data_IF_599562426278
#
_entry.id   IF_599562426278
#
_cell.length_a   1.000
_cell.length_b   1.000
_cell.length_c   1.000
_cell.angle_alpha   90.00
_cell.angle_beta   90.00
_cell.angle_gamma   90.00
#
_symmetry.space_group_name_H-M   'P 1'
#
loop_
_entity.id
_entity.type
_entity.pdbx_description
1 polymer ?
2 polymer ?
3 polymer ?
4 polymer ?
5 water ?
#
# COMPACT_ATOMS: atom_id res chain seq x y z
N UNK A 1 -3.18 -13.03 -0.94
CA UNK A 1 -3.16 -14.07 -1.97
C UNK A 1 -4.61 -14.46 -2.21
N UNK A 2 -5.02 -15.07 -1.09
CA UNK A 2 -6.42 -15.57 -1.01
C UNK A 2 -6.92 -14.64 0.09
N UNK A 3 -8.24 -14.58 0.06
CA UNK A 3 -9.00 -13.74 1.03
C UNK A 3 -8.24 -13.80 2.37
N UNK A 4 -7.22 -12.93 2.40
CA UNK A 4 -6.34 -12.86 3.60
C UNK A 4 -5.01 -13.38 3.05
N UNK A 5 -4.20 -12.47 2.61
CA UNK A 5 -2.85 -12.52 2.07
C UNK A 5 -2.10 -13.81 2.27
N UNK A 6 -1.04 -14.00 3.04
CA UNK A 6 -0.50 -15.43 3.05
C UNK A 6 -1.37 -16.44 3.80
N UNK A 7 -0.92 -17.03 4.91
CA UNK A 7 -1.53 -18.01 5.80
C UNK A 7 -1.24 -17.67 7.29
N UNK A 8 0.02 -17.15 7.41
CA UNK A 8 0.48 -16.72 8.74
C UNK A 8 0.39 -15.16 8.66
N UNK A 9 -0.38 -14.89 7.56
CA UNK A 9 -0.64 -13.52 7.16
C UNK A 9 -1.13 -12.68 8.34
N UNK A 10 -0.61 -11.46 8.17
CA UNK A 10 -0.81 -10.31 9.01
C UNK A 10 -0.34 -10.41 10.43
N UNK A 11 0.47 -11.42 10.83
CA UNK A 11 1.00 -11.54 12.18
C UNK A 11 2.50 -11.16 12.08
N UNK A 12 2.76 -9.97 12.57
CA UNK A 12 4.10 -9.41 12.55
C UNK A 12 5.03 -10.13 13.51
N UNK A 13 6.12 -10.66 12.95
CA UNK A 13 7.11 -11.38 13.73
C UNK A 13 7.54 -10.57 14.93
N UNK A 14 7.79 -9.28 14.86
CA UNK A 14 8.23 -8.41 15.93
C UNK A 14 7.20 -7.72 16.82
N UNK A 15 5.94 -8.00 16.59
CA UNK A 15 4.89 -7.36 17.43
C UNK A 15 3.93 -8.51 17.78
N UNK A 16 2.99 -8.84 16.93
CA UNK A 16 2.01 -9.90 17.21
C UNK A 16 2.65 -11.12 17.82
N UNK A 17 3.53 -11.81 17.17
CA UNK A 17 4.29 -12.96 17.68
C UNK A 17 4.96 -12.83 19.08
N UNK A 18 5.28 -11.65 19.62
CA UNK A 18 5.93 -11.57 20.93
C UNK A 18 5.01 -10.78 21.85
N UNK A 19 3.80 -10.72 21.35
CA UNK A 19 2.73 -9.98 22.06
C UNK A 19 3.16 -8.55 22.39
N UNK A 20 3.79 -7.85 21.42
CA UNK A 20 4.24 -6.45 21.62
C UNK A 20 3.36 -5.54 20.76
N UNK A 21 2.90 -4.43 21.27
CA UNK A 21 2.09 -3.50 20.50
C UNK A 21 2.91 -2.36 19.92
N UNK A 22 2.65 -1.93 18.69
CA UNK A 22 3.37 -0.77 18.06
C UNK A 22 2.76 0.48 18.75
N UNK A 23 3.61 1.51 18.67
CA UNK A 23 3.23 2.79 19.36
C UNK A 23 1.98 3.45 18.90
N UNK A 24 1.24 3.04 17.88
CA UNK A 24 0.00 3.86 17.63
C UNK A 24 -1.12 2.92 17.21
N UNK A 25 -0.83 1.64 17.33
CA UNK A 25 -1.90 0.72 16.95
C UNK A 25 -3.14 0.94 17.79
N UNK A 26 -3.09 1.35 19.04
CA UNK A 26 -4.17 1.61 19.98
C UNK A 26 -5.11 2.63 19.33
N UNK A 27 -4.54 3.61 18.65
CA UNK A 27 -5.30 4.68 17.97
C UNK A 27 -6.36 4.05 17.07
N UNK A 28 -5.95 3.16 16.24
CA UNK A 28 -6.74 2.39 15.33
C UNK A 28 -7.89 1.64 15.96
N UNK A 29 -7.49 0.74 16.87
CA UNK A 29 -8.38 -0.18 17.59
C UNK A 29 -9.41 0.58 18.39
N UNK A 30 -9.03 1.69 18.91
CA UNK A 30 -9.99 2.47 19.71
C UNK A 30 -11.13 3.04 18.90
N UNK A 31 -10.88 3.24 17.65
CA UNK A 31 -11.75 3.79 16.60
C UNK A 31 -12.77 2.75 16.15
N UNK A 32 -12.43 1.50 16.31
CA UNK A 32 -13.31 0.39 15.91
C UNK A 32 -14.26 0.26 17.08
N UNK A 33 -14.18 1.26 17.88
CA UNK A 33 -14.91 1.50 19.15
C UNK A 33 -14.41 0.54 20.24
N UNK A 34 -13.11 0.39 20.18
CA UNK A 34 -12.03 -0.31 20.87
C UNK A 34 -12.04 -1.79 20.50
N UNK A 35 -11.14 -2.31 19.70
CA UNK A 35 -11.08 -3.68 19.30
C UNK A 35 -11.46 -4.90 20.14
N UNK A 36 -10.61 -5.93 19.99
CA UNK A 36 -10.62 -7.26 20.57
C UNK A 36 -10.85 -7.22 22.09
N UNK B 1 4.43 10.56 2.37
CA UNK B 1 3.42 10.67 3.37
C UNK B 1 3.53 12.06 4.01
N UNK B 2 2.45 12.77 4.15
CA UNK B 2 2.36 14.09 4.77
C UNK B 2 1.86 14.09 6.21
N UNK B 3 2.63 14.66 7.13
CA UNK B 3 2.33 14.75 8.56
C UNK B 3 2.29 13.38 9.23
N UNK B 4 3.22 12.52 8.88
CA UNK B 4 3.27 11.15 9.42
C UNK B 4 4.43 10.95 10.39
N UNK B 5 4.94 9.73 10.54
CA UNK B 5 6.06 9.49 11.46
C UNK B 5 6.97 8.46 10.87
N UNK B 6 8.10 8.32 11.52
CA UNK B 6 9.09 7.31 11.13
C UNK B 6 8.58 5.96 11.61
N UNK B 7 8.33 5.06 10.72
CA UNK B 7 7.87 3.73 11.05
C UNK B 7 8.84 3.12 12.08
N UNK B 8 8.43 2.13 12.89
CA UNK B 8 9.34 1.49 13.84
C UNK B 8 9.89 0.27 13.05
N UNK B 9 10.94 -0.36 13.52
CA UNK B 9 11.49 -1.49 12.79
C UNK B 9 10.43 -2.57 12.95
N UNK B 10 10.16 -3.18 11.84
CA UNK B 10 9.26 -4.24 11.46
C UNK B 10 7.81 -3.94 11.75
N UNK B 11 7.39 -2.71 11.67
CA UNK B 11 6.04 -2.25 11.92
C UNK B 11 5.11 -2.59 10.74
N UNK B 12 5.63 -2.67 9.58
CA UNK B 12 5.07 -2.95 8.24
C UNK B 12 5.84 -3.92 7.36
N UNK B 13 5.93 -5.14 7.73
CA UNK B 13 6.68 -6.18 7.04
C UNK B 13 6.31 -6.57 5.60
N UNK B 14 5.13 -6.09 5.21
CA UNK B 14 4.55 -6.30 3.90
C UNK B 14 4.95 -5.11 2.95
N UNK B 15 5.56 -4.03 3.46
CA UNK B 15 5.90 -2.93 2.55
C UNK B 15 7.04 -3.34 1.62
N UNK B 16 6.75 -3.00 0.37
CA UNK B 16 7.70 -3.30 -0.74
C UNK B 16 8.14 -2.00 -1.38
N UNK B 17 9.27 -1.97 -2.11
CA UNK B 17 9.70 -0.69 -2.76
C UNK B 17 9.68 -0.98 -4.26
N UNK B 18 9.01 -0.10 -4.97
CA UNK B 18 9.01 -0.37 -6.48
C UNK B 18 10.15 0.55 -6.90
N UNK B 19 11.21 -0.06 -7.36
CA UNK B 19 12.50 0.59 -7.75
C UNK B 19 12.91 0.27 -9.19
N UNK B 20 13.21 1.40 -9.82
CA UNK B 20 13.65 1.57 -11.18
C UNK B 20 15.18 1.40 -11.28
N UNK B 21 15.53 0.52 -12.19
CA UNK B 21 16.90 0.14 -12.47
C UNK B 21 17.73 1.33 -12.95
N UNK B 22 17.30 1.94 -14.04
CA UNK B 22 18.07 3.10 -14.57
C UNK B 22 17.18 4.16 -15.25
N UNK B 23 17.17 5.36 -14.68
CA UNK B 23 17.88 5.74 -13.48
C UNK B 23 17.41 4.88 -12.30
N UNK B 24 18.26 4.68 -11.33
CA UNK B 24 17.99 3.89 -10.12
C UNK B 24 17.06 4.83 -9.35
N UNK B 25 15.85 4.43 -9.06
CA UNK B 25 14.97 5.37 -8.34
C UNK B 25 13.67 4.69 -7.91
N UNK B 26 13.10 5.30 -6.87
CA UNK B 26 11.85 4.88 -6.25
C UNK B 26 10.71 5.31 -7.17
N UNK B 27 10.07 4.28 -7.66
CA UNK B 27 8.90 4.38 -8.51
C UNK B 27 7.64 4.57 -7.63
N UNK B 28 7.35 3.59 -6.78
CA UNK B 28 6.17 3.59 -5.89
C UNK B 28 6.30 2.60 -4.72
N UNK B 29 5.17 2.48 -4.00
CA UNK B 29 5.08 1.55 -2.82
C UNK B 29 4.37 0.30 -3.36
N UNK B 30 4.29 -0.74 -2.56
CA UNK B 30 3.62 -2.00 -3.01
C UNK B 30 3.46 -2.82 -1.73
N UNK B 31 2.86 -4.00 -1.84
CA UNK B 31 2.70 -4.89 -0.66
C UNK B 31 2.77 -6.38 -0.99
N UNK B 32 3.45 -7.13 -0.12
CA UNK B 32 3.66 -8.61 -0.24
C UNK B 32 2.39 -9.36 0.23
N UNK B 33 1.67 -10.05 -0.67
CA UNK B 33 0.44 -10.77 -0.31
C UNK B 33 0.75 -12.26 -0.10
N UNK B 34 1.94 -12.67 -0.51
CA UNK B 34 2.49 -14.02 -0.41
C UNK B 34 3.99 -13.92 -0.77
N UNK B 35 4.72 -15.03 -0.69
CA UNK B 35 6.17 -15.11 -1.00
C UNK B 35 6.50 -14.93 -2.48
N UNK B 36 5.50 -14.98 -3.33
CA UNK B 36 5.72 -14.81 -4.76
C UNK B 36 4.93 -13.66 -5.43
N UNK B 37 4.01 -13.02 -4.72
CA UNK B 37 3.13 -11.97 -5.23
C UNK B 37 3.14 -10.66 -4.47
N UNK B 38 3.23 -9.66 -5.31
CA UNK B 38 3.26 -8.24 -4.90
C UNK B 38 2.03 -7.52 -5.46
N UNK B 39 1.48 -6.55 -4.79
CA UNK B 39 0.29 -5.78 -5.18
C UNK B 39 0.67 -4.29 -5.19
N UNK B 40 0.18 -3.70 -6.28
CA UNK B 40 0.48 -2.23 -6.47
C UNK B 40 -0.66 -1.63 -7.23
N UNK B 41 -0.49 -0.34 -7.53
CA UNK B 41 -1.47 0.49 -8.31
C UNK B 41 -1.15 0.29 -9.78
N UNK B 42 -2.03 -0.04 -10.70
CA UNK B 42 -1.60 -0.19 -12.11
C UNK B 42 -0.87 1.07 -12.68
N UNK B 43 -1.25 2.29 -12.28
CA UNK B 43 -0.76 3.56 -12.69
C UNK B 43 0.75 3.75 -12.41
N UNK B 44 1.34 2.86 -11.61
CA UNK B 44 2.76 2.91 -11.31
C UNK B 44 3.57 2.26 -12.50
N UNK B 45 2.91 1.43 -13.21
CA UNK B 45 3.34 0.64 -14.37
C UNK B 45 3.12 1.44 -15.66
N UNK B 46 1.84 1.51 -16.00
CA UNK B 46 1.10 2.11 -17.07
C UNK B 46 0.30 3.39 -16.82
N UNK B 47 0.67 4.39 -17.60
CA UNK B 47 0.14 5.75 -17.63
C UNK B 47 0.59 6.53 -18.88
N UNK B 48 -0.16 6.26 -19.97
CA UNK B 48 0.13 6.88 -21.29
C UNK B 48 0.24 8.38 -21.25
N UNK B 49 -0.68 8.99 -20.58
CA UNK B 49 -0.58 10.44 -20.48
C UNK B 49 0.85 10.81 -20.20
N UNK B 50 1.57 10.24 -19.26
CA UNK B 50 2.95 10.65 -19.02
C UNK B 50 3.94 9.76 -19.75
N UNK B 51 3.53 9.02 -20.72
CA UNK B 51 4.55 8.17 -21.42
C UNK B 51 5.20 7.15 -20.50
N UNK B 52 4.38 6.67 -19.55
CA UNK B 52 4.82 5.65 -18.55
C UNK B 52 4.38 4.24 -18.94
N UNK B 53 5.32 3.30 -19.04
CA UNK B 53 4.83 1.94 -19.43
C UNK B 53 5.94 0.95 -19.16
N UNK B 54 6.20 0.76 -17.88
CA UNK B 54 7.25 -0.15 -17.45
C UNK B 54 6.99 -1.61 -17.71
N UNK B 55 8.05 -2.32 -18.10
CA UNK B 55 8.07 -3.76 -18.37
C UNK B 55 8.72 -4.45 -17.16
N UNK B 56 8.61 -5.75 -17.14
CA UNK B 56 9.13 -6.64 -16.09
C UNK B 56 10.62 -6.43 -15.84
N UNK B 57 11.29 -6.14 -16.95
CA UNK B 57 12.71 -5.88 -17.05
C UNK B 57 13.08 -4.44 -16.67
N UNK B 58 12.09 -3.54 -16.57
CA UNK B 58 12.54 -2.21 -16.20
C UNK B 58 12.53 -2.10 -14.68
N UNK B 59 12.01 -3.12 -13.98
CA UNK B 59 11.96 -2.92 -12.53
C UNK B 59 12.55 -4.03 -11.68
N UNK B 60 12.77 -3.56 -10.46
CA UNK B 60 13.26 -4.22 -9.28
C UNK B 60 12.27 -3.97 -8.10
N UNK B 61 12.03 -5.08 -7.38
CA UNK B 61 11.15 -5.09 -6.19
C UNK B 61 12.00 -5.29 -4.96
N UNK B 62 11.98 -4.45 -4.00
CA UNK B 62 12.76 -4.51 -2.79
C UNK B 62 11.92 -4.57 -1.49
N UNK B 63 11.95 -5.79 -0.91
CA UNK B 63 11.29 -6.12 0.33
C UNK B 63 12.08 -6.17 1.63
N UNK B 64 11.70 -5.45 2.69
CA UNK B 64 12.39 -5.49 3.98
C UNK B 64 13.07 -4.22 4.44
N UNK B 65 12.79 -3.25 3.58
CA UNK B 65 13.35 -1.92 3.73
C UNK B 65 12.76 -1.12 4.87
N UNK B 66 13.58 -0.19 5.33
CA UNK B 66 13.29 0.77 6.36
C UNK B 66 13.81 2.12 5.76
N UNK B 67 15.07 1.94 5.43
CA UNK B 67 15.83 3.10 4.87
C UNK B 67 15.33 3.26 3.43
N UNK B 68 15.13 4.55 3.10
CA UNK B 68 14.68 4.90 1.77
C UNK B 68 15.66 4.48 0.67
N UNK B 69 16.84 5.00 0.80
CA UNK B 69 18.07 4.99 0.05
C UNK B 69 19.22 4.05 0.19
N UNK B 70 19.66 3.74 1.42
CA UNK B 70 20.79 2.80 1.56
C UNK B 70 20.40 1.37 1.15
N UNK B 71 21.43 0.58 0.80
CA UNK B 71 21.14 -0.83 0.46
C UNK B 71 21.25 -1.63 1.75
N UNK B 72 20.24 -1.90 2.54
CA UNK B 72 20.19 -2.57 3.84
C UNK B 72 20.54 -4.06 3.76
N UNK B 73 21.84 -4.17 3.69
CA UNK B 73 22.72 -5.30 3.55
C UNK B 73 22.21 -6.61 4.16
N UNK B 74 22.22 -6.88 5.47
CA UNK B 74 21.67 -8.29 5.57
C UNK B 74 20.15 -8.31 5.81
N UNK B 75 19.47 -7.18 5.85
CA UNK B 75 18.00 -7.14 6.06
C UNK B 75 17.17 -7.26 4.77
N UNK B 76 17.31 -6.39 3.77
CA UNK B 76 16.55 -6.42 2.54
C UNK B 76 16.86 -7.50 1.55
N UNK B 77 15.93 -7.76 0.66
CA UNK B 77 15.95 -8.76 -0.43
C UNK B 77 15.42 -8.11 -1.72
N UNK B 78 16.18 -8.22 -2.79
CA UNK B 78 15.77 -7.63 -4.07
C UNK B 78 15.25 -8.73 -4.95
N UNK B 79 14.24 -8.54 -5.72
CA UNK B 79 13.67 -9.52 -6.61
C UNK B 79 13.42 -8.85 -7.99
N UNK B 80 13.39 -9.79 -8.88
CA UNK B 80 13.17 -9.62 -10.32
C UNK B 80 11.72 -10.12 -10.53
N UNK B 81 11.02 -9.24 -11.21
CA UNK B 81 9.61 -9.57 -11.48
C UNK B 81 9.69 -10.66 -12.56
N UNK B 82 8.65 -11.45 -12.52
CA UNK B 82 8.55 -12.51 -13.53
C UNK B 82 7.46 -12.08 -14.51
N UNK B 83 6.34 -11.62 -13.93
CA UNK B 83 5.20 -11.18 -14.72
C UNK B 83 4.46 -9.99 -14.12
N UNK B 84 3.81 -9.30 -15.06
CA UNK B 84 3.03 -8.11 -14.65
C UNK B 84 1.59 -8.31 -15.12
N UNK B 85 0.65 -8.03 -14.22
CA UNK B 85 -0.77 -8.14 -14.55
C UNK B 85 -1.46 -6.86 -14.05
N UNK B 86 -2.03 -6.18 -15.01
CA UNK B 86 -2.79 -4.95 -14.89
C UNK B 86 -4.26 -5.26 -15.03
N UNK B 87 -5.07 -4.69 -14.18
CA UNK B 87 -6.53 -4.98 -14.32
C UNK B 87 -6.91 -4.69 -15.78
N UNK B 88 -7.58 -5.62 -16.45
CA UNK B 88 -8.00 -5.43 -17.85
C UNK B 88 -8.88 -4.20 -17.99
N UNK B 89 -9.68 -3.81 -17.00
CA UNK B 89 -10.51 -2.63 -17.10
C UNK B 89 -10.07 -1.46 -16.23
N UNK B 90 -8.78 -1.25 -16.12
CA UNK B 90 -8.22 -0.11 -15.37
C UNK B 90 -8.53 1.13 -16.21
N UNK B 91 -9.03 2.19 -15.58
CA UNK B 91 -9.32 3.40 -16.34
C UNK B 91 -8.31 4.56 -16.16
N UNK B 92 -7.31 4.49 -17.05
CA UNK B 92 -6.26 5.55 -16.97
C UNK B 92 -6.83 6.79 -17.68
N UNK B 93 -7.78 6.56 -18.57
CA UNK B 93 -8.42 7.61 -19.33
C UNK B 93 -9.30 8.47 -18.43
N UNK B 94 -10.14 7.90 -17.51
CA UNK B 94 -10.91 9.02 -16.83
C UNK B 94 -10.65 9.16 -15.36
N UNK B 95 -10.88 8.16 -14.54
CA UNK B 95 -10.63 8.41 -13.10
C UNK B 95 -9.67 7.45 -12.43
N UNK B 96 -8.87 6.57 -13.01
CA UNK B 96 -7.97 5.66 -12.27
C UNK B 96 -8.81 4.58 -11.57
N UNK B 97 -9.90 4.23 -12.23
CA UNK B 97 -10.85 3.22 -11.76
C UNK B 97 -10.18 1.86 -12.04
N UNK B 98 -10.12 1.13 -10.90
CA UNK B 98 -9.47 -0.20 -10.99
C UNK B 98 -7.94 -0.03 -11.06
N UNK B 99 -7.46 0.87 -10.19
CA UNK B 99 -5.94 1.07 -10.21
C UNK B 99 -5.30 0.06 -9.24
N UNK B 100 -5.11 -1.10 -9.86
CA UNK B 100 -4.57 -2.30 -9.24
C UNK B 100 -3.74 -3.03 -10.31
N UNK B 101 -2.80 -3.85 -9.80
CA UNK B 101 -1.93 -4.64 -10.66
C UNK B 101 -1.27 -5.62 -9.71
N UNK B 102 -1.03 -6.77 -10.32
CA UNK B 102 -0.31 -7.84 -9.56
C UNK B 102 1.08 -8.11 -10.19
N UNK B 103 2.00 -8.55 -9.36
CA UNK B 103 3.38 -8.90 -9.73
C UNK B 103 3.82 -10.29 -9.22
N UNK B 104 4.26 -11.09 -10.17
CA UNK B 104 4.77 -12.45 -9.90
C UNK B 104 6.29 -12.32 -9.89
N UNK B 105 6.80 -12.65 -8.68
CA UNK B 105 8.27 -12.53 -8.53
C UNK B 105 8.80 -13.85 -9.14
N UNK B 106 10.02 -13.68 -9.65
CA UNK B 106 10.77 -14.77 -10.30
C UNK B 106 11.04 -15.95 -9.41
N UNK B 107 11.24 -15.82 -8.11
CA UNK B 107 11.50 -16.98 -7.17
C UNK B 107 10.94 -16.47 -5.83
N UNK B 108 10.35 -17.32 -5.01
CA UNK B 108 9.77 -16.93 -3.73
C UNK B 108 10.83 -16.33 -2.81
N UNK B 109 10.38 -15.44 -1.99
CA UNK B 109 11.06 -14.70 -0.97
C UNK B 109 10.83 -15.48 0.36
N UNK B 110 11.95 -15.49 1.11
CA UNK B 110 11.85 -16.16 2.45
C UNK B 110 11.49 -15.01 3.43
N UNK B 111 10.60 -15.41 4.32
CA UNK B 111 10.06 -14.56 5.37
C UNK B 111 11.10 -14.39 6.45
N UNK B 112 10.96 -13.33 7.24
CA UNK B 112 11.95 -13.09 8.29
C UNK B 112 11.27 -12.07 9.19
N UNK B 113 11.99 -11.58 10.14
CA UNK B 113 11.54 -10.60 11.13
C UNK B 113 10.96 -9.31 10.51
N UNK B 114 11.54 -9.02 9.33
CA UNK B 114 11.26 -7.86 8.52
C UNK B 114 10.49 -7.99 7.21
N UNK B 115 10.09 -9.18 6.87
CA UNK B 115 9.38 -9.68 5.68
C UNK B 115 8.34 -10.75 6.03
N UNK B 116 7.12 -10.31 5.83
CA UNK B 116 5.91 -11.05 6.13
C UNK B 116 4.69 -10.46 5.44
N UNK B 117 3.95 -11.33 4.79
CA UNK B 117 2.77 -10.95 4.08
C UNK B 117 1.64 -10.42 5.01
N UNK B 118 0.79 -9.66 4.31
CA UNK B 118 -0.45 -9.01 4.82
C UNK B 118 -1.56 -9.94 4.27
N UNK B 119 -2.65 -10.01 4.95
CA UNK B 119 -3.87 -10.74 4.65
C UNK B 119 -4.81 -9.87 3.81
N UNK B 120 -5.41 -10.42 2.85
CA UNK B 120 -6.43 -9.88 1.91
C UNK B 120 -7.74 -10.11 2.69
N UNK B 121 -8.65 -9.15 2.63
CA UNK B 121 -9.86 -9.26 3.42
C UNK B 121 -10.90 -10.17 2.75
N UNK B 122 -11.68 -10.82 3.60
CA UNK B 122 -12.84 -11.67 3.19
C UNK B 122 -14.10 -10.79 3.27
N UNK B 123 -15.20 -11.23 2.62
CA UNK B 123 -16.45 -10.45 2.64
C UNK B 123 -16.87 -9.89 3.99
N UNK B 124 -16.58 -10.56 5.08
CA UNK B 124 -17.03 -10.09 6.37
C UNK B 124 -16.07 -9.18 7.08
N UNK B 125 -14.80 -9.38 6.75
CA UNK B 125 -13.79 -8.51 7.40
C UNK B 125 -14.08 -7.17 6.74
N UNK B 126 -14.11 -7.21 5.45
CA UNK B 126 -14.38 -6.00 4.63
C UNK B 126 -15.57 -5.30 5.24
N UNK B 127 -16.71 -6.04 5.29
CA UNK B 127 -17.97 -5.49 5.82
C UNK B 127 -17.83 -4.99 7.24
N UNK B 128 -17.14 -5.62 8.16
CA UNK B 128 -17.14 -4.93 9.49
C UNK B 128 -16.13 -3.84 9.68
N UNK B 129 -15.04 -3.68 8.96
CA UNK B 129 -14.12 -2.63 9.28
C UNK B 129 -14.24 -1.44 8.38
N UNK B 130 -14.73 -1.68 7.17
CA UNK B 130 -14.84 -0.51 6.22
C UNK B 130 -16.01 0.41 6.56
N UNK B 131 -15.89 1.18 7.59
CA UNK B 131 -16.82 2.13 8.13
C UNK B 131 -16.20 3.50 8.39
N UNK B 132 -16.81 4.56 7.87
CA UNK B 132 -16.31 5.97 8.01
C UNK B 132 -16.11 6.16 9.51
N UNK B 133 -15.02 6.85 9.84
CA UNK B 133 -14.84 6.94 11.34
C UNK B 133 -13.66 6.02 11.71
N UNK B 134 -13.65 4.78 11.20
CA UNK B 134 -12.59 3.78 11.46
C UNK B 134 -11.28 4.25 10.86
N UNK B 135 -10.22 4.09 11.63
CA UNK B 135 -8.90 4.52 11.10
C UNK B 135 -8.19 3.35 10.49
N UNK B 136 -7.34 3.53 9.52
CA UNK B 136 -6.53 2.62 8.72
C UNK B 136 -5.15 3.32 8.77
N UNK B 137 -4.11 2.73 8.28
CA UNK B 137 -2.77 3.20 8.29
C UNK B 137 -2.13 3.06 6.93
N UNK B 138 -1.47 4.16 6.53
CA UNK B 138 -0.76 4.24 5.25
C UNK B 138 0.76 4.37 5.54
N UNK B 139 1.52 3.79 4.59
CA UNK B 139 2.98 3.81 4.64
C UNK B 139 3.68 4.08 3.32
N UNK B 140 4.84 4.74 3.54
CA UNK B 140 5.60 5.04 2.30
C UNK B 140 6.79 5.94 2.54
N UNK B 141 7.59 5.97 1.48
CA UNK B 141 8.83 6.71 1.39
C UNK B 141 8.68 7.87 0.40
N UNK B 142 7.46 8.25 0.14
CA UNK B 142 7.06 9.35 -0.79
C UNK B 142 7.19 10.71 -0.12
N UNK B 143 6.98 11.72 -0.92
CA UNK B 143 7.08 13.12 -0.47
C UNK B 143 6.38 13.38 0.86
N UNK B 144 7.07 14.25 1.55
CA UNK B 144 6.67 14.77 2.87
C UNK B 144 5.86 16.05 2.70
N UNK B 145 5.95 16.57 1.50
CA UNK B 145 5.28 17.84 1.20
C UNK B 145 4.70 17.92 -0.19
N UNK B 146 3.48 18.43 -0.25
CA UNK B 146 2.81 18.59 -1.56
C UNK B 146 3.79 19.32 -2.49
N UNK B 155 11.27 16.79 2.00
CA UNK B 155 10.57 16.43 0.75
C UNK B 155 10.62 14.93 0.44
N UNK B 156 11.78 14.33 0.60
CA UNK B 156 12.01 12.87 0.37
C UNK B 156 12.46 12.41 1.78
N UNK B 157 11.71 11.54 2.45
CA UNK B 157 12.06 11.07 3.78
C UNK B 157 13.35 10.25 3.89
N UNK B 158 13.76 10.13 5.15
CA UNK B 158 14.94 9.31 5.42
C UNK B 158 14.51 7.82 5.58
N UNK B 159 13.57 7.65 6.46
CA UNK B 159 12.93 6.37 6.81
C UNK B 159 11.43 6.37 6.45
N UNK B 160 10.96 5.11 6.32
CA UNK B 160 9.56 4.75 6.02
C UNK B 160 8.65 5.57 6.93
N UNK B 161 7.62 6.18 6.34
CA UNK B 161 6.73 7.04 7.17
C UNK B 161 5.38 6.34 7.40
N UNK B 162 4.71 6.67 8.50
CA UNK B 162 3.47 6.03 8.80
C UNK B 162 2.48 7.15 9.09
N UNK B 163 1.21 6.94 8.93
CA UNK B 163 0.10 7.82 9.19
C UNK B 163 -1.18 6.93 9.30
N UNK B 164 -2.04 7.27 10.26
CA UNK B 164 -3.33 6.64 10.62
C UNK B 164 -4.40 7.64 10.19
N UNK B 165 -5.28 7.27 9.36
CA UNK B 165 -6.33 8.15 8.86
C UNK B 165 -7.72 7.58 9.03
N UNK B 166 -8.66 8.44 9.34
CA UNK B 166 -10.03 7.92 9.49
C UNK B 166 -10.64 7.70 8.09
N UNK B 167 -11.56 6.83 7.87
CA UNK B 167 -12.29 6.55 6.63
C UNK B 167 -13.50 7.53 6.61
N UNK B 168 -13.74 8.13 5.46
CA UNK B 168 -14.77 9.14 5.16
C UNK B 168 -15.93 8.63 4.34
N UNK B 169 -17.05 9.16 4.69
CA UNK B 169 -18.39 8.93 4.14
C UNK B 169 -18.39 9.18 2.63
N UNK B 170 -18.95 8.29 1.84
CA UNK B 170 -19.02 8.37 0.38
C UNK B 170 -19.35 9.77 -0.14
N UNK B 171 -20.41 10.36 0.36
CA UNK B 171 -20.88 11.68 0.05
C UNK B 171 -19.81 12.73 0.33
N UNK B 172 -19.32 12.89 1.54
CA UNK B 172 -18.26 13.91 1.74
C UNK B 172 -17.13 13.79 0.64
N UNK B 173 -16.85 12.51 0.36
CA UNK B 173 -15.87 12.06 -0.60
C UNK B 173 -16.20 12.63 -1.98
N UNK B 174 -17.48 12.38 -2.38
CA UNK B 174 -17.87 12.89 -3.73
C UNK B 174 -17.84 14.39 -3.86
N UNK B 175 -18.27 15.12 -2.83
CA UNK B 175 -18.32 16.59 -2.90
C UNK B 175 -17.02 17.31 -2.77
N UNK B 176 -15.90 16.67 -2.66
CA UNK B 176 -14.62 17.36 -2.48
C UNK B 176 -13.87 17.43 -3.79
N UNK B 177 -14.52 16.83 -4.79
CA UNK B 177 -13.91 16.76 -6.15
C UNK B 177 -14.95 16.76 -7.24
N UNK B 178 -14.48 16.99 -8.44
CA UNK B 178 -15.15 17.07 -9.70
C UNK B 178 -14.96 15.74 -10.41
N UNK B 179 -14.02 14.96 -9.98
CA UNK B 179 -13.73 13.65 -10.58
C UNK B 179 -14.83 12.61 -10.35
N UNK B 180 -15.18 11.75 -11.25
CA UNK B 180 -16.22 10.74 -11.02
C UNK B 180 -15.73 9.55 -10.14
N UNK B 181 -16.26 9.50 -8.94
CA UNK B 181 -15.90 8.45 -7.96
C UNK B 181 -16.71 7.16 -8.14
N UNK B 182 -16.06 6.06 -8.48
CA UNK B 182 -16.72 4.75 -8.67
C UNK B 182 -16.74 4.03 -7.33
N UNK B 183 -17.34 2.88 -7.28
CA UNK B 183 -17.57 1.93 -6.21
C UNK B 183 -16.29 1.11 -5.91
N UNK B 184 -15.30 1.21 -6.76
CA UNK B 184 -14.02 0.55 -6.54
C UNK B 184 -13.10 1.57 -5.83
N UNK B 185 -13.55 2.64 -5.25
CA UNK B 185 -12.60 3.59 -4.59
C UNK B 185 -13.15 3.90 -3.21
N UNK B 186 -12.42 4.55 -2.33
CA UNK B 186 -12.85 4.93 -0.98
C UNK B 186 -11.86 6.08 -0.72
N UNK B 187 -12.30 7.02 0.11
CA UNK B 187 -11.37 8.17 0.40
C UNK B 187 -11.15 8.17 1.91
N UNK B 188 -10.06 8.81 2.30
CA UNK B 188 -9.66 8.92 3.71
C UNK B 188 -8.86 10.21 3.94
N UNK B 189 -8.95 10.68 5.19
CA UNK B 189 -8.27 11.84 5.65
C UNK B 189 -9.14 12.42 6.73
N UNK B 190 -8.58 13.35 7.46
CA UNK B 190 -9.40 14.00 8.47
C UNK B 190 -10.08 15.23 7.79
N UNK B 191 -11.15 15.65 8.44
CA UNK B 191 -11.92 16.83 8.05
C UNK B 191 -11.16 18.02 8.66
N UNK B 192 -11.25 19.16 7.96
CA UNK B 192 -10.59 20.41 8.38
C UNK B 192 -10.96 20.76 9.81
N UNK B 193 -12.17 20.49 10.21
CA UNK B 193 -12.54 20.81 11.59
C UNK B 193 -11.70 19.94 12.52
N UNK B 194 -11.71 18.67 12.22
CA UNK B 194 -11.03 17.66 13.01
C UNK B 194 -9.67 18.14 13.47
N UNK B 195 -9.15 19.08 12.67
CA UNK B 195 -7.83 19.64 13.01
C UNK B 195 -6.89 18.53 13.50
N UNK B 196 -6.43 17.73 12.55
CA UNK B 196 -5.49 16.61 12.56
C UNK B 196 -5.19 16.43 11.06
N UNK B 197 -3.98 16.22 10.61
CA UNK B 197 -3.69 16.05 9.18
C UNK B 197 -3.03 14.71 8.81
N UNK B 198 -2.49 14.69 7.62
CA UNK B 198 -1.81 13.58 7.04
C UNK B 198 -2.47 13.09 5.75
N UNK B 199 -1.61 12.58 4.88
CA UNK B 199 -2.00 12.04 3.57
C UNK B 199 -0.81 11.30 2.92
N UNK B 200 -1.10 10.63 1.84
CA UNK B 200 -0.15 9.92 0.98
C UNK B 200 0.33 11.10 0.10
N UNK B 201 1.22 10.99 -0.83
CA UNK B 201 1.72 12.08 -1.68
C UNK B 201 2.51 11.39 -2.79
N UNK B 202 3.02 12.15 -3.75
CA UNK B 202 3.82 11.59 -4.84
C UNK B 202 4.81 10.57 -4.23
N UNK B 203 4.89 9.43 -4.95
CA UNK B 203 5.72 8.32 -4.59
C UNK B 203 5.16 7.27 -3.64
N UNK B 204 4.11 7.54 -2.92
CA UNK B 204 3.33 6.78 -1.98
C UNK B 204 2.44 5.75 -2.69
N UNK B 205 2.07 6.00 -3.92
CA UNK B 205 1.26 5.12 -4.70
C UNK B 205 1.63 3.67 -4.63
N UNK B 206 0.62 2.80 -4.52
CA UNK B 206 0.86 1.36 -4.52
C UNK B 206 1.02 0.83 -3.13
N UNK B 207 1.26 1.73 -2.19
CA UNK B 207 1.41 1.31 -0.78
C UNK B 207 0.01 0.87 -0.34
N UNK B 208 0.06 0.10 0.76
CA UNK B 208 -1.14 -0.49 1.34
C UNK B 208 -1.83 0.46 2.32
N UNK B 209 -3.11 0.39 2.42
CA UNK B 209 -3.98 1.08 3.38
C UNK B 209 -4.36 -0.18 4.26
N UNK B 210 -3.94 -0.29 5.50
CA UNK B 210 -4.19 -1.49 6.31
C UNK B 210 -5.00 -1.18 7.54
N UNK B 211 -5.60 -2.25 8.01
CA UNK B 211 -6.48 -2.22 9.21
C UNK B 211 -6.23 -3.43 10.07
N UNK B 212 -6.24 -3.25 11.38
CA UNK B 212 -6.00 -4.38 12.29
C UNK B 212 -7.35 -5.00 12.68
N UNK B 213 -7.57 -6.29 12.52
CA UNK B 213 -8.88 -6.78 12.95
C UNK B 213 -8.92 -7.06 14.43
N UNK B 214 -9.98 -6.49 15.02
CA UNK B 214 -10.21 -6.65 16.48
C UNK B 214 -10.75 -8.09 16.73
N UNK B 215 -11.08 -8.89 15.70
CA UNK B 215 -11.63 -10.27 16.00
C UNK B 215 -10.54 -11.31 16.12
N UNK B 216 -9.50 -11.19 15.25
CA UNK B 216 -8.37 -12.13 15.26
C UNK B 216 -7.02 -11.45 15.31
N UNK B 217 -6.90 -10.15 15.50
CA UNK B 217 -5.65 -9.41 15.57
C UNK B 217 -4.74 -9.48 14.32
N UNK B 218 -5.15 -9.67 13.14
CA UNK B 218 -4.39 -9.76 11.95
C UNK B 218 -4.50 -8.45 11.17
N UNK B 219 -3.48 -8.13 10.42
CA UNK B 219 -3.42 -6.91 9.62
C UNK B 219 -4.08 -7.26 8.32
N UNK B 220 -4.97 -6.36 7.95
CA UNK B 220 -5.70 -6.57 6.65
C UNK B 220 -5.46 -5.44 5.66
N UNK B 221 -5.31 -5.85 4.38
CA UNK B 221 -5.04 -4.78 3.42
C UNK B 221 -6.37 -4.37 2.77
N UNK B 222 -6.91 -3.23 3.10
CA UNK B 222 -8.18 -2.80 2.55
C UNK B 222 -8.11 -1.96 1.30
N UNK B 223 -7.13 -1.09 1.21
CA UNK B 223 -6.94 -0.20 0.09
C UNK B 223 -5.48 -0.12 -0.37
N UNK B 224 -5.46 0.46 -1.59
CA UNK B 224 -4.17 0.72 -2.24
C UNK B 224 -4.06 2.23 -2.52
N UNK B 225 -3.08 2.91 -2.05
CA UNK B 225 -2.86 4.34 -2.32
C UNK B 225 -2.96 4.56 -3.85
N UNK B 226 -3.95 5.38 -4.19
CA UNK B 226 -4.14 5.64 -5.60
C UNK B 226 -3.96 7.04 -6.13
N UNK B 227 -4.72 8.00 -5.63
CA UNK B 227 -4.59 9.40 -6.24
C UNK B 227 -5.18 10.39 -5.28
N UNK B 228 -5.03 11.62 -5.60
CA UNK B 228 -5.58 12.71 -4.71
C UNK B 228 -5.27 14.05 -5.40
N UNK B 229 -5.82 15.11 -4.85
CA UNK B 229 -5.57 16.49 -5.42
C UNK B 229 -4.64 17.22 -4.46
N UNK B 230 -3.39 17.36 -4.91
CA UNK B 230 -2.35 18.02 -4.02
C UNK B 230 -1.98 16.99 -2.93
N UNK B 231 -1.65 17.38 -1.72
CA UNK B 231 -1.31 16.40 -0.62
C UNK B 231 -1.63 17.12 0.69
N UNK B 232 -2.41 16.60 1.57
CA UNK B 232 -2.77 17.25 2.86
C UNK B 232 -3.40 18.65 2.78
N UNK B 233 -4.36 18.90 1.90
CA UNK B 233 -5.09 20.13 1.72
C UNK B 233 -6.42 20.01 2.43
N UNK B 234 -6.79 21.05 3.17
CA UNK B 234 -8.11 21.04 3.84
C UNK B 234 -9.21 20.82 2.80
N UNK B 235 -10.24 20.06 3.21
CA UNK B 235 -11.36 19.83 2.28
C UNK B 235 -10.98 18.82 1.20
N UNK B 236 -9.78 18.20 1.33
CA UNK B 236 -9.46 17.18 0.28
C UNK B 236 -9.06 15.89 1.03
N UNK B 237 -9.31 14.75 0.33
CA UNK B 237 -9.02 13.40 0.82
C UNK B 237 -8.16 12.55 -0.07
N UNK B 238 -7.65 11.46 0.47
CA UNK B 238 -6.82 10.46 -0.27
C UNK B 238 -7.91 9.46 -0.82
N UNK B 239 -7.66 8.94 -2.00
CA UNK B 239 -8.44 7.98 -2.76
C UNK B 239 -7.57 6.71 -2.96
N UNK B 240 -8.28 5.63 -2.62
CA UNK B 240 -7.73 4.27 -2.63
C UNK B 240 -8.42 3.21 -3.40
N UNK B 241 -7.70 2.27 -4.04
CA UNK B 241 -8.40 1.17 -4.77
C UNK B 241 -9.04 0.34 -3.66
N UNK B 242 -10.25 -0.09 -3.83
CA UNK B 242 -11.02 -0.92 -2.81
C UNK B 242 -10.60 -2.35 -3.09
N UNK B 243 -9.63 -2.82 -2.36
CA UNK B 243 -9.07 -4.20 -2.51
C UNK B 243 -10.15 -5.26 -2.49
N UNK B 244 -11.14 -5.22 -1.61
CA UNK B 244 -12.19 -6.24 -1.60
C UNK B 244 -13.06 -6.27 -2.84
N UNK B 245 -13.52 -5.10 -3.32
CA UNK B 245 -14.31 -5.02 -4.54
C UNK B 245 -13.57 -5.70 -5.69
N UNK B 246 -12.24 -5.80 -5.66
CA UNK B 246 -11.56 -6.47 -6.78
C UNK B 246 -10.90 -7.80 -6.44
N UNK B 247 -11.32 -8.41 -5.36
CA UNK B 247 -10.77 -9.67 -4.90
C UNK B 247 -10.97 -10.81 -5.88
N UNK B 248 -12.07 -10.84 -6.59
CA UNK B 248 -12.36 -11.88 -7.59
C UNK B 248 -11.38 -11.76 -8.77
N UNK B 249 -10.95 -10.53 -9.09
CA UNK B 249 -9.99 -10.40 -10.19
C UNK B 249 -8.70 -11.03 -9.62
N UNK B 250 -8.30 -10.68 -8.44
CA UNK B 250 -7.09 -11.14 -7.75
C UNK B 250 -7.10 -12.66 -7.59
N UNK B 251 -8.24 -13.16 -7.08
CA UNK B 251 -8.36 -14.63 -6.83
C UNK B 251 -8.05 -15.34 -8.16
N UNK B 252 -8.87 -14.89 -9.10
CA UNK B 252 -8.85 -15.33 -10.50
C UNK B 252 -7.48 -15.35 -11.15
N UNK B 253 -6.51 -14.48 -10.85
CA UNK B 253 -5.22 -14.53 -11.53
C UNK B 253 -4.25 -15.37 -10.70
N UNK B 254 -4.44 -15.39 -9.39
CA UNK B 254 -3.46 -16.19 -8.61
C UNK B 254 -3.62 -17.66 -9.02
N UNK B 255 -4.81 -17.98 -9.52
CA UNK B 255 -4.95 -19.40 -9.89
C UNK B 255 -5.12 -19.72 -11.35
N UNK B 256 -4.35 -19.07 -12.18
CA UNK B 256 -4.30 -19.27 -13.62
C UNK B 256 -2.76 -19.16 -13.81
N UNK B 257 -2.24 -18.03 -13.41
CA UNK B 257 -0.84 -17.64 -13.44
C UNK B 257 -0.13 -18.37 -12.29
N UNK B 258 -1.04 -18.93 -11.50
CA UNK B 258 -0.78 -19.73 -10.33
C UNK B 258 0.31 -19.43 -9.34
N UNK B 259 -0.05 -18.60 -8.34
CA UNK B 259 0.95 -18.23 -7.29
C UNK B 259 1.54 -19.45 -6.58
N UNK C 3 20.70 10.05 -4.13
CA UNK C 3 21.39 9.76 -2.85
C UNK C 3 21.34 8.21 -2.69
N UNK C 4 20.68 7.61 -3.69
CA UNK C 4 20.53 6.16 -3.70
C UNK C 4 21.91 5.51 -3.78
N UNK C 5 22.08 4.56 -2.88
CA UNK C 5 23.27 3.73 -2.71
C UNK C 5 23.16 2.76 -3.88
N UNK C 6 24.24 2.23 -4.45
CA UNK C 6 24.05 1.31 -5.59
C UNK C 6 23.64 -0.04 -5.00
N UNK C 7 23.41 -0.99 -5.85
CA UNK C 7 22.97 -2.31 -5.36
C UNK C 7 23.78 -3.41 -6.02
N UNK C 8 23.98 -4.48 -5.27
CA UNK C 8 24.74 -5.63 -5.84
C UNK C 8 24.13 -5.84 -7.23
N UNK C 9 25.10 -5.91 -8.11
CA UNK C 9 25.11 -6.04 -9.55
C UNK C 9 24.54 -7.32 -10.06
N UNK C 10 24.43 -8.24 -9.14
CA UNK C 10 23.85 -9.57 -9.27
C UNK C 10 22.32 -9.36 -9.32
N UNK C 11 21.94 -8.09 -9.15
CA UNK C 11 20.55 -7.66 -9.15
C UNK C 11 20.07 -6.98 -10.43
N UNK C 12 21.01 -6.25 -11.02
CA UNK C 12 20.79 -5.50 -12.27
C UNK C 12 20.69 -6.47 -13.47
CA UNK D 1 -6.35 14.31 -9.49
C UNK D 1 -4.83 14.37 -9.61
N UNK D 2 -4.00 14.12 -8.61
CA UNK D 2 -2.63 13.79 -8.99
C UNK D 2 -2.48 12.28 -8.73
N UNK D 3 -2.32 11.55 -9.80
CA UNK D 3 -2.12 10.11 -9.87
C UNK D 3 -0.88 9.92 -9.01
N UNK D 4 -0.89 9.27 -7.89
CA UNK D 4 0.21 9.07 -6.95
C UNK D 4 1.29 8.01 -7.13
#
# INVERSE_FOLDING_TARGET
TFGSGEADCGLRPLFEKKSLEDKTERELLESYIDGR
IVEGSDAEIGMSPWQVMLFRKSPQELLCGASLISDRWVLTAAHCLLYPPWDKNFTENDLLVRIGKHSRTRYERNIEKISMLEKIYIHPRYNWRENLDRDIALMKLKKPVAFSDYIHPVCLPDRETAASLLQAGYKGRVTGWGNLKETWTANVGKGQPSVLQVVNLPIVERPVCKDSTRIRITDNMFCAGYKPDEGKRGDACEGDSGGPFVMKSPFNNRWYQMGIVSWGEGCDRDGKYGFYTHVFRLKKWIQKVIDQFGE
NGDFEEIPEEYL
XGVR
#
